data_IF_502679640959
#
_entry.id   IF_502679640959
#
_cell.length_a   1.000
_cell.length_b   1.000
_cell.length_c   1.000
_cell.angle_alpha   90.00
_cell.angle_beta   90.00
_cell.angle_gamma   90.00
#
_symmetry.space_group_name_H-M   'P 1'
#
loop_
_entity.id
_entity.type
_entity.pdbx_description
1 polymer ?
#
# COMPACT_ATOMS: atom_id res chain seq x y z
N UNK A 1 7.69 17.72 9.00
CA UNK A 1 7.70 17.72 7.52
C UNK A 1 6.96 17.70 6.59
N UNK A 2 6.85 18.26 5.78
CA UNK A 2 5.62 18.41 4.31
C UNK A 2 6.03 16.93 3.71
N UNK A 3 5.13 16.19 3.39
CA UNK A 3 5.19 14.89 2.74
C UNK A 3 4.79 15.44 1.38
N UNK A 4 5.60 16.52 1.61
CA UNK A 4 5.30 17.10 -0.83
C UNK A 4 6.64 17.71 -0.85
N UNK A 5 7.47 17.74 -1.68
CA UNK A 5 8.47 17.99 -2.38
C UNK A 5 8.00 19.49 -3.02
N UNK A 6 6.34 20.10 -2.77
CA UNK A 6 5.28 21.69 -3.57
C UNK A 6 5.07 21.15 -4.49
N UNK A 7 5.40 21.78 -5.94
CA UNK A 7 4.78 21.36 -7.22
C UNK A 7 5.96 21.12 -7.58
N UNK A 8 5.70 19.91 -8.67
CA UNK A 8 6.93 19.93 -9.38
C UNK A 8 7.59 21.12 -10.23
N UNK A 9 8.73 20.98 -10.67
CA UNK A 9 9.36 21.78 -11.40
C UNK A 9 9.05 22.34 -12.28
N UNK A 10 7.77 22.13 -13.20
CA UNK A 10 7.12 22.74 -14.06
C UNK A 10 5.54 22.60 -13.75
N UNK A 11 5.02 22.91 -12.50
CA UNK A 11 3.56 22.68 -12.44
C UNK A 11 2.72 23.12 -13.20
N UNK A 12 2.95 24.28 -14.18
CA UNK A 12 2.00 24.82 -15.25
C UNK A 12 2.14 24.08 -16.39
N UNK A 13 2.73 23.46 -16.91
CA UNK A 13 3.51 22.36 -17.78
C UNK A 13 1.95 20.89 -17.62
N UNK A 14 1.94 20.48 -16.41
CA UNK A 14 1.07 19.04 -16.05
C UNK A 14 -0.30 18.66 -17.09
N UNK A 15 -0.03 18.76 -17.75
CA UNK A 15 -1.07 18.14 -18.68
C UNK A 15 -2.28 17.62 -18.13
N UNK A 16 -3.88 17.55 -18.48
CA UNK A 16 -4.84 17.28 -17.71
C UNK A 16 -4.73 15.37 -18.34
N UNK A 17 -4.38 14.92 -19.12
CA UNK A 17 -3.87 13.28 -18.96
C UNK A 17 -3.15 12.83 -18.08
N UNK A 18 -2.00 13.54 -18.15
CA UNK A 18 -0.98 13.28 -17.01
C UNK A 18 -1.39 13.20 -15.55
N UNK A 19 -2.03 14.29 -14.87
CA UNK A 19 -2.83 14.54 -14.13
C UNK A 19 -3.67 13.04 -13.58
N UNK A 20 -4.52 12.61 -14.18
CA UNK A 20 -5.48 11.48 -14.43
C UNK A 20 -4.59 10.31 -14.98
N UNK A 21 -3.49 9.75 -15.47
CA UNK A 21 -2.89 8.55 -15.26
C UNK A 21 -2.40 8.40 -14.45
N UNK A 22 -1.72 9.43 -13.68
CA UNK A 22 -1.24 9.71 -12.43
C UNK A 22 -2.45 9.24 -10.74
N UNK A 23 -3.81 10.05 -11.73
CA UNK A 23 -4.69 9.48 -10.35
C UNK A 23 -5.16 7.77 -10.52
N UNK A 24 -4.96 7.51 -11.67
CA UNK A 24 -5.27 5.95 -11.96
C UNK A 24 -4.41 5.32 -11.63
N UNK A 25 -2.74 5.50 -11.83
CA UNK A 25 -2.43 5.11 -10.90
C UNK A 25 -1.91 4.29 -9.31
N UNK A 26 -2.15 5.76 -8.70
CA UNK A 26 -3.00 5.01 -7.65
C UNK A 26 -4.04 4.11 -7.01
N UNK A 27 -5.42 4.59 -8.01
CA UNK A 27 -6.77 3.70 -7.98
C UNK A 27 -6.47 2.27 -9.00
N UNK A 28 -5.12 1.95 -9.12
CA UNK A 28 -5.22 0.91 -9.57
C UNK A 28 -5.16 -0.28 -8.99
N UNK A 29 -5.21 -0.23 -7.41
CA UNK A 29 -5.76 -1.44 -6.39
C UNK A 29 -7.02 -1.81 -6.61
N UNK A 30 -8.09 -0.60 -7.34
CA UNK A 30 -9.41 -1.21 -7.74
C UNK A 30 -9.49 -1.99 -9.24
N UNK A 31 -8.83 -1.52 -9.89
CA UNK A 31 -9.52 -1.32 -11.40
C UNK A 31 -8.15 -2.19 -12.20
N UNK A 32 -6.84 -3.02 -11.67
CA UNK A 32 -6.18 -3.95 -12.63
C UNK A 32 -5.21 -3.87 -11.83
N UNK A 33 -4.88 -3.77 -10.33
CA UNK A 33 -3.49 -3.96 -9.50
C UNK A 33 -2.91 -3.66 -9.96
N UNK A 34 -1.56 -4.27 -9.87
CA UNK A 34 -0.39 -3.89 -9.72
C UNK A 34 -0.14 -3.77 -11.53
N UNK A 35 -0.46 -4.27 -12.22
CA UNK A 35 0.02 -4.22 -14.03
C UNK A 35 -0.21 -2.82 -14.05
N UNK A 36 -1.32 -1.66 -13.80
CA UNK A 36 -1.32 -0.63 -14.31
C UNK A 36 -0.65 0.15 -14.07
N UNK A 37 -0.09 0.47 -12.84
CA UNK A 37 0.86 1.37 -12.53
C UNK A 37 2.60 0.93 -13.31
N UNK A 38 2.49 -0.28 -13.71
CA UNK A 38 3.79 -0.95 -14.25
C UNK A 38 3.43 -0.26 -15.91
N UNK A 39 2.35 -0.88 -16.50
CA UNK A 39 2.10 -0.16 -17.71
C UNK A 39 1.93 1.60 -18.13
N UNK A 40 1.80 1.88 -16.83
CA UNK A 40 1.58 3.77 -16.93
C UNK A 40 2.91 4.51 -16.83
N UNK A 41 3.60 3.66 -15.91
CA UNK A 41 5.25 3.48 -15.84
C UNK A 41 5.69 3.47 -16.96
N UNK A 42 5.85 2.29 -17.96
CA UNK A 42 6.93 1.96 -18.86
C UNK A 42 6.17 2.71 -20.07
N UNK A 43 5.14 2.88 -20.32
CA UNK A 43 4.49 3.90 -21.51
C UNK A 43 4.73 5.79 -21.16
N UNK A 44 5.22 5.94 -20.05
CA UNK A 44 4.85 7.85 -19.87
C UNK A 44 6.49 7.76 -19.05
N UNK A 45 7.35 6.71 -18.89
CA UNK A 45 9.20 6.89 -18.41
C UNK A 45 9.51 8.27 -19.12
N UNK A 46 9.64 8.67 -20.47
CA UNK A 46 10.14 8.80 -21.55
C UNK A 46 9.23 10.47 -21.86
N UNK A 47 7.95 10.06 -21.18
CA UNK A 47 6.98 11.01 -21.72
C UNK A 47 7.22 12.36 -21.03
N UNK A 48 6.75 11.90 -19.41
CA UNK A 48 6.58 12.40 -18.18
C UNK A 48 7.16 12.30 -17.02
N UNK A 49 8.42 13.34 -16.27
CA UNK A 49 8.12 13.07 -14.85
C UNK A 49 7.56 12.68 -13.70
N UNK A 50 6.59 13.62 -13.93
CA UNK A 50 5.05 13.43 -13.09
C UNK A 50 4.77 12.58 -12.86
N UNK A 51 4.26 11.70 -14.31
CA UNK A 51 3.47 10.44 -14.07
C UNK A 51 4.28 9.31 -13.61
N UNK A 52 5.48 9.27 -13.77
CA UNK A 52 6.75 8.15 -13.56
C UNK A 52 6.57 8.53 -11.91
N UNK A 53 7.03 9.47 -11.60
CA UNK A 53 7.02 9.45 -10.26
C UNK A 53 5.63 9.05 -9.49
N UNK A 54 4.65 9.12 -9.77
CA UNK A 54 3.17 8.52 -9.08
C UNK A 54 3.22 7.41 -9.55
N UNK A 55 3.31 6.70 -10.73
CA UNK A 55 3.30 5.20 -10.97
C UNK A 55 4.31 4.39 -10.46
N UNK A 56 5.60 4.44 -10.70
CA UNK A 56 6.44 4.11 -9.83
C UNK A 56 6.23 3.86 -8.54
N UNK A 57 5.66 5.26 -7.53
CA UNK A 57 5.61 5.09 -6.10
C UNK A 57 4.17 4.54 -5.80
N UNK A 58 3.07 4.17 -7.15
CA UNK A 58 1.56 3.43 -6.85
C UNK A 58 2.71 2.18 -6.66
N UNK A 59 3.53 1.42 -7.84
CA UNK A 59 4.24 0.05 -8.03
C UNK A 59 4.59 -0.55 -6.38
N UNK A 60 5.29 0.61 -6.34
CA UNK A 60 6.01 0.40 -4.19
C UNK A 60 5.08 0.39 -3.91
N UNK A 61 3.81 0.97 -3.37
CA UNK A 61 2.67 0.52 -2.82
C UNK A 61 1.81 -0.18 -3.06
N UNK A 62 2.12 -0.90 -3.92
CA UNK A 62 1.40 -2.51 -4.16
C UNK A 62 2.39 -3.27 -3.97
N UNK A 63 3.31 -3.54 -3.98
CA UNK A 63 4.45 -4.56 -3.60
C UNK A 63 4.21 -4.49 -2.04
N UNK A 64 4.63 -2.98 -1.41
CA UNK A 64 4.69 -2.87 0.64
C UNK A 64 3.34 -3.69 1.03
N UNK A 65 1.90 -3.52 -0.01
CA UNK A 65 0.25 -3.83 0.64
C UNK A 65 0.52 -5.29 0.42
N UNK A 66 0.95 -6.23 -0.13
CA UNK A 66 0.94 -7.70 -0.60
C UNK A 66 2.14 -7.88 0.14
N UNK A 67 3.03 -7.36 0.50
CA UNK A 67 4.07 -7.91 1.56
C UNK A 67 3.78 -8.02 2.76
N UNK A 68 2.92 -6.79 3.32
CA UNK A 68 2.84 -6.62 4.41
C UNK A 68 1.05 -7.90 4.93
N UNK A 69 0.82 -7.84 3.57
CA UNK A 69 -0.65 -8.87 3.88
C UNK A 69 -0.20 -10.53 4.24
N UNK A 70 1.16 -10.70 3.47
CA UNK A 70 1.80 -12.13 3.27
C UNK A 70 2.10 -12.17 5.02
N UNK A 71 3.00 -11.36 5.31
CA UNK A 71 3.65 -11.32 6.47
C UNK A 71 2.68 -11.16 8.09
N UNK A 72 1.44 -10.67 7.50
CA UNK A 72 0.34 -10.73 8.90
C UNK A 72 -0.58 -11.81 8.55
N UNK A 73 -0.74 -12.54 7.47
CA UNK A 73 -1.06 -14.02 7.03
C UNK A 73 -0.43 -15.03 7.99
N UNK A 74 0.81 -15.05 7.40
CA UNK A 74 2.23 -15.74 7.82
C UNK A 74 1.98 -15.74 9.17
N UNK A 75 2.19 -14.94 9.85
CA UNK A 75 2.73 -14.45 11.46
C UNK A 75 0.87 -14.67 12.25
N UNK A 76 0.25 -14.63 11.85
CA UNK A 76 -1.28 -15.45 12.40
C UNK A 76 -1.39 -16.63 12.20
N UNK A 77 -0.94 -17.06 10.93
CA UNK A 77 -0.87 -18.77 10.65
C UNK A 77 0.23 -19.08 12.21
N UNK A 78 1.22 -18.89 12.05
CA UNK A 78 2.44 -19.12 13.04
C UNK A 78 1.63 -19.61 14.37
N UNK A 79 0.79 -17.75 15.10
CA UNK A 79 0.72 -17.94 15.90
C UNK A 79 -0.39 -18.96 16.27
N UNK A 80 -1.39 -19.19 15.20
CA UNK A 80 -2.47 -20.27 15.10
C UNK A 80 -1.74 -21.69 15.47
N UNK A 81 -1.21 -22.24 14.86
CA UNK A 81 -0.67 -23.86 15.05
C UNK A 81 0.42 -23.66 15.85
N UNK A 82 0.98 -22.98 16.55
CA UNK A 82 1.93 -23.24 17.91
C UNK A 82 0.63 -22.32 18.91
N UNK A 83 -0.37 -21.87 18.99
CA UNK A 83 -1.29 -21.54 19.66
C UNK A 83 -2.05 -22.88 20.09
N UNK A 84 -2.64 -23.28 18.79
CA UNK A 84 -3.37 -24.63 18.92
C UNK A 84 -2.54 -25.69 19.21
N UNK A 85 -1.24 -25.37 18.99
CA UNK A 85 -0.45 -27.16 19.57
C UNK A 85 -0.62 -26.35 20.98
N UNK A 86 -0.20 -25.73 21.56
CA UNK A 86 -0.62 -25.56 23.16
C UNK A 86 -1.75 -25.87 23.78
N UNK A 87 -2.92 -25.10 23.30
CA UNK A 87 -4.40 -24.91 23.79
C UNK A 87 -4.78 -26.60 23.17
N UNK A 88 -4.46 -27.10 22.47
CA UNK A 88 -4.70 -28.30 21.97
C UNK A 88 -4.17 -29.73 23.48
N UNK A 89 -2.99 -29.29 23.79
CA UNK A 89 -2.25 -29.67 24.70
C UNK A 89 -3.24 -29.43 26.36
N UNK A 90 -3.64 -28.45 26.25
CA UNK A 90 -4.27 -27.90 27.24
C UNK A 90 -5.76 -28.36 27.71
N UNK A 91 -6.39 -28.82 26.08
CA UNK A 91 -7.83 -28.47 26.44
C UNK A 91 -8.30 -30.40 26.09
N UNK A 92 -7.06 -30.98 25.64
CA UNK A 92 -7.21 -32.38 25.67
C UNK A 92 -7.12 -33.26 27.31
N UNK A 93 -6.78 -32.36 28.32
CA UNK A 93 -6.87 -33.00 29.70
C UNK A 93 -8.20 -32.15 30.40
N UNK A 94 -9.29 -31.53 29.42
CA UNK A 94 -10.15 -30.96 29.76
C UNK A 94 -11.75 -31.60 29.52
N UNK A 95 -11.65 -32.17 28.37
CA UNK A 95 -12.86 -32.86 27.45
C UNK A 95 -13.56 -32.06 26.66
N UNK A 96 -13.53 -30.58 27.24
CA UNK A 96 -14.82 -29.67 26.45
C UNK A 96 -15.08 -29.71 25.37
N UNK A 97 -15.88 -29.64 24.28
CA UNK A 97 -16.44 -29.81 22.89
C UNK A 97 -16.37 -28.00 22.66
N UNK A 98 -16.20 -27.08 23.66
CA UNK A 98 -16.47 -25.31 23.03
C UNK A 98 -14.92 -24.94 23.20
N UNK A 99 -15.26 -24.36 21.58
CA UNK A 99 -14.14 -23.61 21.38
C UNK A 99 -13.40 -22.42 22.71
N UNK A 100 -12.55 -22.40 22.96
CA UNK A 100 -11.90 -21.82 24.01
C UNK A 100 -11.95 -20.31 23.76
N UNK A 101 -12.25 -19.30 24.64
CA UNK A 101 -12.89 -17.94 24.59
C UNK A 101 -11.34 -16.94 23.71
N UNK A 102 -10.48 -17.74 24.32
CA UNK A 102 -8.96 -16.83 23.91
C UNK A 102 -9.46 -17.02 22.17
N UNK A 103 -9.64 -17.91 21.13
CA UNK A 103 -9.67 -18.35 20.16
C UNK A 103 -10.36 -17.33 19.64
N UNK A 104 -12.01 -17.12 20.04
CA UNK A 104 -12.61 -16.39 19.46
C UNK A 104 -12.17 -14.65 19.77
N UNK A 105 -11.98 -14.29 20.50
CA UNK A 105 -10.75 -13.02 20.75
C UNK A 105 -10.07 -12.97 19.44
N UNK A 106 -9.12 -13.95 19.31
CA UNK A 106 -8.13 -13.90 18.24
C UNK A 106 -8.09 -13.96 17.00
N UNK A 107 -10.03 -14.54 16.68
CA UNK A 107 -10.21 -14.31 15.54
C UNK A 107 -10.77 -12.70 14.87
N UNK A 108 -11.53 -12.28 16.41
CA UNK A 108 -12.46 -10.78 15.92
C UNK A 108 -10.97 -10.08 16.12
N UNK A 109 -9.82 -10.20 16.69
CA UNK A 109 -8.89 -9.36 16.75
C UNK A 109 -8.07 -9.72 14.97
N UNK A 110 -7.84 -11.06 14.39
CA UNK A 110 -7.56 -11.15 13.08
C UNK A 110 -8.38 -10.48 12.20
N UNK A 111 -9.49 -10.20 11.82
CA UNK A 111 -10.63 -9.77 10.87
C UNK A 111 -10.68 -8.29 11.24
N UNK A 112 -10.74 -8.06 12.37
CA UNK A 112 -10.90 -6.55 12.07
C UNK A 112 -9.22 -6.17 12.30
N UNK A 113 -8.08 -6.26 12.45
CA UNK A 113 -6.79 -5.62 12.20
C UNK A 113 -6.58 -5.93 10.31
N UNK A 114 -7.34 -7.18 9.61
CA UNK A 114 -7.51 -7.44 8.75
C UNK A 114 -8.11 -6.14 7.50
N UNK A 115 -9.49 -5.89 8.30
CA UNK A 115 -10.01 -5.30 7.51
C UNK A 115 -9.76 -3.85 8.06
N UNK A 116 -8.99 -3.73 8.76
CA UNK A 116 -8.26 -2.49 9.48
C UNK A 116 -7.15 -1.70 8.07
N UNK A 117 -6.01 -3.23 7.67
CA UNK A 117 -5.48 -2.82 6.77
C UNK A 117 -5.59 -2.73 5.54
N UNK A 118 -6.97 -3.69 4.75
CA UNK A 118 -7.29 -3.50 3.32
C UNK A 118 -8.09 -1.75 3.29
N UNK A 119 -9.04 -1.72 4.43
CA UNK A 119 -10.08 -0.77 3.95
C UNK A 119 -8.55 0.83 4.20
N UNK A 120 -7.84 0.68 5.09
CA UNK A 120 -6.91 1.58 5.37
C UNK A 120 -5.84 2.03 4.19
N UNK A 121 -5.30 0.83 3.39
CA UNK A 121 -4.33 1.10 2.45
C UNK A 121 -5.33 1.59 0.78
N UNK A 122 -6.76 1.33 1.06
CA UNK A 122 -7.41 1.50 -0.10
C UNK A 122 -7.85 2.96 0.04
N UNK A 123 -8.10 3.62 1.39
CA UNK A 123 -8.25 4.98 1.65
C UNK A 123 -6.84 6.04 1.70
N UNK A 124 -5.85 5.52 2.30
CA UNK A 124 -4.70 6.16 1.63
C UNK A 124 -3.63 5.90 -0.02
N UNK A 125 -4.44 5.23 -0.68
CA UNK A 125 -4.42 5.27 -2.11
C UNK A 125 -5.53 6.39 -3.27
N UNK A 126 -6.50 5.87 -2.38
CA UNK A 126 -7.57 7.36 -2.94
C UNK A 126 -7.25 8.64 -2.51
N UNK A 127 -6.50 8.85 -1.34
CA UNK A 127 -6.03 10.53 -0.67
C UNK A 127 -4.73 10.52 -1.56
N UNK A 128 -3.97 9.68 -1.80
CA UNK A 128 -2.74 9.62 -3.12
C UNK A 128 -3.32 9.98 -3.83
N UNK A 129 -3.98 9.73 -4.88
CA UNK A 129 -4.16 9.16 -6.50
C UNK A 129 -5.21 11.03 -6.40
N UNK A 130 -6.00 11.53 -5.55
CA UNK A 130 -6.91 12.58 -5.44
C UNK A 130 -5.74 13.99 -5.04
N UNK A 131 -4.45 13.49 -4.37
CA UNK A 131 -3.63 14.31 -4.52
C UNK A 131 -2.58 14.63 -5.65
N UNK A 132 -2.18 13.60 -6.36
CA UNK A 132 -2.08 13.30 -7.79
C UNK A 132 -2.51 14.35 -9.05
N UNK A 133 -3.83 14.30 -8.86
CA UNK A 133 -4.58 14.91 -9.81
C UNK A 133 -4.72 16.50 -9.61
N UNK A 134 -4.58 16.63 -8.44
CA UNK A 134 -4.71 18.18 -8.21
C UNK A 134 -3.02 18.70 -8.93
N UNK A 135 -2.43 17.42 -8.82
CA UNK A 135 -0.89 18.20 -9.57
C UNK A 135 0.32 17.74 -8.15
N UNK A 136 -0.08 17.86 -7.15
CA UNK A 136 0.94 17.76 -6.19
C UNK A 136 1.71 16.88 -6.20
N UNK A 137 2.77 16.78 -5.96
CA UNK A 137 3.78 15.70 -5.06
C UNK A 137 3.85 14.85 -4.18
N UNK A 138 2.95 14.56 -4.17
CA UNK A 138 2.88 14.28 -2.43
C UNK A 138 3.71 12.46 -2.92
N UNK A 139 4.42 12.36 -1.64
CA UNK A 139 5.34 10.91 -1.26
C UNK A 139 4.85 10.26 -0.18
N UNK A 140 4.65 8.79 -0.59
CA UNK A 140 5.14 7.79 1.12
C UNK A 140 5.82 8.05 1.09
N UNK A 141 5.79 8.14 2.44
CA UNK A 141 7.01 8.97 3.92
C UNK A 141 8.29 7.67 3.16
N UNK A 142 8.65 6.48 3.13
CA UNK A 142 9.62 5.57 2.94
C UNK A 142 9.91 5.72 1.67
N UNK A 143 8.70 5.42 0.79
CA UNK A 143 9.11 4.90 -0.99
C UNK A 143 9.22 6.02 -1.79
N UNK A 144 8.63 7.44 -1.40
CA UNK A 144 8.82 8.37 -2.11
C UNK A 144 10.10 9.04 -2.03
N UNK A 145 10.97 8.97 -1.12
CA UNK A 145 12.07 9.85 -1.25
C UNK A 145 12.82 9.21 -2.34
N UNK A 146 12.83 7.75 -2.26
CA UNK A 146 13.89 7.07 -3.12
C UNK A 146 13.67 7.16 -4.67
N UNK A 147 12.01 7.07 -4.68
CA UNK A 147 11.36 6.81 -6.08
C UNK A 147 11.70 8.49 -6.54
N UNK A 148 11.29 9.73 -6.05
CA UNK A 148 11.69 10.89 -5.98
C UNK A 148 13.59 11.00 -6.92
N UNK A 149 14.31 10.70 -6.10
CA UNK A 149 15.48 11.07 -5.67
C UNK A 149 15.97 10.04 -7.64
N UNK A 150 15.37 8.90 -7.78
CA UNK A 150 15.53 7.94 -9.23
C UNK A 150 15.08 8.80 -10.41
N UNK A 151 13.82 9.62 -10.14
CA UNK A 151 13.23 10.06 -10.97
C UNK A 151 13.56 11.75 -11.61
N UNK A 152 14.00 12.36 -10.35
CA UNK A 152 13.93 13.87 -10.92
C UNK A 152 16.09 14.00 -10.32
N UNK A 153 16.62 12.75 -9.94
CA UNK A 153 17.63 13.07 -9.50
C UNK A 153 18.03 13.73 -8.14
N UNK A 154 19.34 13.41 -7.29
CA UNK A 154 19.67 13.58 -6.16
C UNK A 154 19.97 14.94 -6.03
N UNK A 155 18.88 16.37 -6.53
CA UNK A 155 19.43 17.58 -6.10
C UNK A 155 19.30 17.61 -4.55
N UNK A 156 20.76 17.83 -4.25
CA UNK A 156 20.80 18.14 -2.20
C UNK A 156 20.02 19.18 -2.16
N UNK A 157 19.03 18.52 -1.06
CA UNK A 157 18.22 19.62 -0.41
C UNK A 157 18.88 19.13 1.22
#
# INVERSE_FOLDING_TARGET
MTNSFGTPPNANEIRSDERMISLFAHLSLFLGGILLPIIFWVTNKDKSKFVTFHSLQSLWFHIAYIAILIVWIFAFVIIAVVGGLGVGAFTSTTGSKEMPVFFIIAMIGFYGTLFAIIFGAIAYSVYMGIKAYQGNMVMYPIIGKKVYASVYGTGNQ
#
